data_IF_633042503293
#
_entry.id   IF_633042503293
#
_cell.length_a   1.000
_cell.length_b   1.000
_cell.length_c   1.000
_cell.angle_alpha   90.00
_cell.angle_beta   90.00
_cell.angle_gamma   90.00
#
_symmetry.space_group_name_H-M   'P 1'
#
loop_
_entity.id
_entity.type
_entity.pdbx_description
1 polymer ?
#
# COMPACT_ATOMS: atom_id res chain seq x y z
N UNK A 1 -29.74 -2.27 -39.41
CA UNK A 1 -29.15 -2.16 -40.82
C UNK A 1 -29.30 -1.24 -41.75
N UNK A 2 -30.61 -0.32 -41.61
CA UNK A 2 -30.45 0.87 -42.14
C UNK A 2 -29.33 1.76 -42.08
N UNK A 3 -29.01 1.99 -40.79
CA UNK A 3 -27.71 2.56 -40.56
C UNK A 3 -26.35 2.12 -41.01
N UNK A 4 -25.76 0.99 -40.83
CA UNK A 4 -24.48 0.28 -40.95
C UNK A 4 -24.66 -0.65 -41.85
N UNK A 5 -25.87 -1.31 -42.28
CA UNK A 5 -25.83 -2.43 -43.70
C UNK A 5 -26.06 -3.64 -43.25
N UNK A 6 -26.18 -4.59 -43.58
CA UNK A 6 -26.14 -6.27 -43.15
C UNK A 6 -24.69 -6.44 -43.11
N UNK A 7 -24.31 -6.62 -41.26
CA UNK A 7 -23.22 -7.73 -40.68
C UNK A 7 -22.70 -9.00 -40.89
N UNK A 8 -23.79 -9.60 -41.65
CA UNK A 8 -23.78 -10.88 -41.95
C UNK A 8 -23.71 -11.49 -40.08
N UNK A 9 -23.30 -11.85 -40.07
CA UNK A 9 -23.23 -12.89 -38.74
C UNK A 9 -23.27 -12.33 -37.60
N UNK A 10 -23.01 -11.30 -37.51
CA UNK A 10 -22.72 -10.05 -36.43
C UNK A 10 -24.28 -9.07 -36.63
N UNK A 11 -25.12 -9.21 -37.57
CA UNK A 11 -26.27 -8.90 -37.54
C UNK A 11 -27.10 -8.77 -36.10
N UNK A 12 -27.48 -9.94 -35.92
CA UNK A 12 -28.22 -10.27 -34.46
C UNK A 12 -27.83 -9.99 -33.36
N UNK A 13 -25.95 -9.79 -33.05
CA UNK A 13 -25.64 -9.00 -32.01
C UNK A 13 -25.75 -7.87 -32.09
N UNK A 14 -25.59 -6.99 -32.85
CA UNK A 14 -26.25 -5.71 -33.42
C UNK A 14 -27.10 -4.97 -33.19
N UNK A 15 -28.22 -5.92 -33.54
CA UNK A 15 -29.77 -5.49 -33.41
C UNK A 15 -30.08 -5.61 -31.75
N UNK A 16 -29.26 -6.49 -30.57
CA UNK A 16 -29.11 -6.66 -29.69
C UNK A 16 -28.05 -5.37 -28.99
N UNK A 17 -27.37 -5.12 -29.47
CA UNK A 17 -26.10 -3.65 -28.85
C UNK A 17 -27.41 -2.30 -28.95
N UNK A 18 -27.70 -2.36 -30.16
CA UNK A 18 -28.76 -1.64 -30.33
C UNK A 18 -30.03 -1.36 -29.33
N UNK A 19 -30.31 -2.43 -29.40
CA UNK A 19 -31.60 -1.99 -28.50
C UNK A 19 -30.96 -1.98 -26.66
N UNK A 20 -30.42 -2.11 -26.55
CA UNK A 20 -29.56 -2.16 -25.00
C UNK A 20 -28.99 -0.91 -24.90
N UNK A 21 -28.12 0.12 -26.02
CA UNK A 21 -28.42 1.54 -25.71
C UNK A 21 -29.43 1.99 -25.87
N UNK A 22 -30.69 1.63 -26.72
CA UNK A 22 -32.17 2.32 -26.61
C UNK A 22 -32.36 2.14 -25.41
N UNK A 23 -32.08 1.09 -24.43
CA UNK A 23 -32.68 1.04 -23.39
C UNK A 23 -32.03 1.84 -22.00
N UNK A 24 -30.45 2.13 -22.25
CA UNK A 24 -29.80 2.69 -21.06
C UNK A 24 -30.19 4.22 -21.48
N UNK A 25 -30.07 4.88 -22.71
CA UNK A 25 -30.84 6.07 -23.03
C UNK A 25 -31.77 6.37 -22.94
N UNK A 26 -32.47 5.20 -22.94
CA UNK A 26 -34.59 5.94 -22.25
C UNK A 26 -34.92 6.36 -24.23
N UNK A 27 -34.19 6.06 -24.88
CA UNK A 27 -34.72 6.93 -26.53
C UNK A 27 -34.38 5.62 -27.71
N UNK A 28 -35.69 5.65 -28.61
CA UNK A 28 -35.34 4.28 -29.65
C UNK A 28 -35.36 5.63 -30.85
N UNK A 29 -34.10 5.29 -31.63
CA UNK A 29 -33.53 5.61 -32.69
C UNK A 29 -34.47 5.24 -33.86
N UNK A 30 -34.07 6.38 -34.85
CA UNK A 30 -34.91 6.32 -36.07
C UNK A 30 -34.17 5.36 -36.86
N UNK A 31 -35.21 4.14 -37.60
CA UNK A 31 -34.69 3.41 -38.84
C UNK A 31 -34.86 4.15 -40.01
N UNK A 32 -33.83 4.27 -41.36
CA UNK A 32 -33.33 5.02 -42.21
C UNK A 32 -34.01 4.73 -43.00
N UNK A 33 -34.42 5.28 -44.47
CA UNK A 33 -35.01 4.95 -45.54
C UNK A 33 -36.69 4.38 -45.40
N UNK A 34 -37.21 4.96 -44.62
CA UNK A 34 -38.86 4.28 -44.31
C UNK A 34 -39.43 5.31 -44.65
N UNK A 35 -39.28 6.80 -44.65
CA UNK A 35 -40.41 7.38 -44.92
C UNK A 35 -41.21 7.41 -45.63
N UNK A 36 -41.57 6.15 -47.07
CA UNK A 36 -42.65 5.47 -47.83
C UNK A 36 -42.34 4.06 -47.31
N UNK A 37 -43.37 3.59 -46.32
CA UNK A 37 -43.42 2.43 -46.16
C UNK A 37 -43.64 1.46 -47.36
N UNK A 38 -43.12 0.02 -47.21
CA UNK A 38 -43.39 -0.52 -47.94
C UNK A 38 -45.09 -0.76 -48.45
N UNK A 39 -45.10 -0.94 -50.06
CA UNK A 39 -46.87 -0.91 -50.30
C UNK A 39 -47.46 -2.57 -49.65
N UNK A 40 -45.92 -3.87 -49.76
CA UNK A 40 -46.38 -5.17 -50.12
C UNK A 40 -46.96 -5.29 -48.44
N UNK A 41 -47.24 -4.75 -47.57
CA UNK A 41 -47.11 -4.85 -45.98
C UNK A 41 -48.32 -4.07 -45.99
N UNK A 42 -49.79 -4.60 -45.38
CA UNK A 42 -50.53 -3.85 -44.92
C UNK A 42 -50.21 -3.11 -43.61
N UNK A 43 -49.98 -2.11 -43.56
CA UNK A 43 -49.47 -1.23 -42.04
C UNK A 43 -50.79 -0.52 -41.23
N UNK A 44 -52.14 -0.98 -41.73
CA UNK A 44 -53.42 -0.47 -41.19
C UNK A 44 -53.83 -1.46 -40.45
N UNK A 45 -53.60 -2.60 -40.51
CA UNK A 45 -53.62 -3.73 -39.78
C UNK A 45 -52.87 -4.08 -38.37
N UNK A 46 -52.81 -4.35 -37.59
CA UNK A 46 -52.21 -4.64 -36.14
C UNK A 46 -51.69 -3.17 -35.54
N UNK A 47 -50.88 -3.58 -34.57
CA UNK A 47 -49.93 -2.25 -33.66
C UNK A 47 -48.48 -2.53 -33.91
N UNK A 48 -48.37 -2.69 -35.09
CA UNK A 48 -47.03 -2.36 -35.56
C UNK A 48 -46.61 -0.52 -36.39
N UNK A 49 -45.52 0.48 -35.91
CA UNK A 49 -45.36 0.76 -36.38
C UNK A 49 -43.73 1.40 -36.56
N UNK A 50 -43.39 2.05 -37.70
CA UNK A 50 -41.89 2.09 -38.04
C UNK A 50 -41.53 3.33 -37.20
N UNK A 51 -40.44 3.14 -36.84
CA UNK A 51 -39.84 4.45 -35.88
C UNK A 51 -38.94 5.21 -36.97
N UNK A 52 -39.83 6.37 -37.66
CA UNK A 52 -39.05 7.00 -38.67
C UNK A 52 -38.74 8.40 -38.12
N UNK A 53 -38.31 8.63 -36.84
CA UNK A 53 -37.87 8.97 -36.39
C UNK A 53 -37.29 9.05 -34.94
N UNK A 54 -36.57 9.45 -33.75
CA UNK A 54 -35.84 8.96 -32.50
C UNK A 54 -37.69 9.50 -31.76
N UNK A 55 -37.72 8.09 -31.00
CA UNK A 55 -38.75 8.19 -29.71
C UNK A 55 -38.44 8.57 -28.53
N UNK A 56 -38.61 9.27 -27.47
CA UNK A 56 -38.63 8.71 -26.37
C UNK A 56 -39.39 7.89 -25.70
N UNK A 57 -38.40 6.49 -25.10
CA UNK A 57 -38.78 5.44 -24.48
C UNK A 57 -39.35 5.81 -23.34
N UNK A 58 -40.27 5.93 -22.77
CA UNK A 58 -40.84 6.34 -21.39
C UNK A 58 -41.37 4.65 -20.85
N UNK A 59 -40.87 4.29 -19.75
CA UNK A 59 -41.57 3.45 -18.73
C UNK A 59 -43.10 3.48 -18.32
N UNK A 60 -44.23 2.88 -18.29
CA UNK A 60 -45.39 3.02 -18.25
C UNK A 60 -45.70 1.76 -16.82
N UNK A 61 -44.70 1.99 -15.75
CA UNK A 61 -45.33 1.23 -14.86
C UNK A 61 -44.61 -0.47 -14.95
N UNK A 62 -44.07 -0.36 -15.76
CA UNK A 62 -43.62 -1.78 -16.10
C UNK A 62 -42.22 -1.90 -16.86
N UNK A 63 -41.21 -3.00 -16.77
CA UNK A 63 -40.17 -2.67 -17.51
C UNK A 63 -39.85 -2.56 -19.01
N UNK A 64 -39.47 -2.01 -19.64
CA UNK A 64 -39.12 -1.87 -20.76
C UNK A 64 -38.99 -3.20 -21.74
N UNK A 65 -39.41 -3.45 -22.44
CA UNK A 65 -38.90 -4.55 -23.36
C UNK A 65 -38.59 -4.91 -24.79
N UNK A 66 -37.63 -4.99 -25.49
CA UNK A 66 -37.76 -5.40 -26.97
C UNK A 66 -37.43 -6.45 -27.61
N UNK A 67 -37.79 -6.87 -28.58
CA UNK A 67 -38.01 -8.29 -29.19
C UNK A 67 -36.50 -7.81 -30.38
N UNK A 68 -35.82 -8.91 -30.08
CA UNK A 68 -34.86 -9.09 -31.46
C UNK A 68 -34.79 -10.12 -31.89
N UNK A 69 -34.78 -10.04 -33.62
CA UNK A 69 -34.85 -11.28 -34.72
C UNK A 69 -34.18 -10.99 -35.48
N UNK A 70 -33.63 -12.21 -35.94
CA UNK A 70 -32.66 -12.86 -37.23
C UNK A 70 -32.88 -13.66 -37.63
N UNK A 71 -33.11 -14.05 -39.12
CA UNK A 71 -33.40 -14.79 -39.66
C UNK A 71 -32.32 -15.57 -41.07
N UNK A 72 -31.85 -16.42 -40.85
CA UNK A 72 -30.66 -16.89 -41.61
C UNK A 72 -30.48 -17.71 -42.94
N UNK A 73 -30.56 -17.55 -43.29
CA UNK A 73 -30.53 -17.96 -45.34
C UNK A 73 -31.13 -19.61 -45.03
N UNK A 74 -30.24 -19.95 -44.30
CA UNK A 74 -30.37 -21.83 -44.31
C UNK A 74 -31.65 -21.99 -43.60
N UNK A 75 -32.65 -21.13 -43.18
CA UNK A 75 -34.07 -21.07 -42.70
C UNK A 75 -33.81 -21.21 -40.99
N UNK A 76 -32.95 -21.26 -40.41
CA UNK A 76 -32.77 -20.99 -39.04
C UNK A 76 -32.99 -19.61 -38.26
N UNK A 77 -34.40 -19.73 -37.72
CA UNK A 77 -34.72 -18.27 -37.02
C UNK A 77 -34.49 -18.05 -35.41
N UNK A 78 -33.95 -17.09 -34.57
CA UNK A 78 -33.78 -16.55 -33.70
C UNK A 78 -34.81 -15.70 -33.02
N UNK A 79 -35.31 -15.63 -31.81
CA UNK A 79 -35.63 -14.39 -31.52
C UNK A 79 -35.32 -14.12 -29.84
N UNK A 80 -34.94 -12.85 -29.77
CA UNK A 80 -34.69 -12.52 -28.19
C UNK A 80 -35.32 -11.63 -27.90
N UNK A 81 -35.99 -12.09 -26.17
CA UNK A 81 -36.36 -10.92 -25.86
C UNK A 81 -35.84 -10.18 -24.54
N UNK A 82 -35.59 -8.54 -24.99
CA UNK A 82 -34.11 -7.98 -23.99
C UNK A 82 -35.50 -7.18 -22.75
N UNK A 83 -35.22 -7.14 -21.57
CA UNK A 83 -35.63 -6.47 -20.36
C UNK A 83 -34.33 -5.08 -20.20
N UNK A 84 -35.10 -4.11 -19.72
CA UNK A 84 -34.18 -3.20 -18.47
C UNK A 84 -34.00 -3.85 -17.45
N UNK A 85 -32.82 -3.64 -17.01
CA UNK A 85 -31.64 -3.66 -15.92
C UNK A 85 -32.58 -3.24 -14.93
N UNK A 86 -32.89 -4.17 -13.97
CA UNK A 86 -33.23 -3.42 -12.46
C UNK A 86 -32.34 -2.55 -12.12
N UNK A 87 -33.35 -0.89 -11.65
CA UNK A 87 -32.85 0.08 -10.97
C UNK A 87 -32.02 -0.46 -10.00
N UNK A 88 -30.89 0.32 -10.10
CA UNK A 88 -29.87 0.42 -9.15
C UNK A 88 -30.37 0.43 -7.74
N UNK A 89 -30.73 -0.05 -6.96
CA UNK A 89 -31.37 0.87 -5.72
C UNK A 89 -29.87 1.24 -5.05
N UNK A 90 -29.84 2.90 -4.91
CA UNK A 90 -29.12 3.43 -4.30
C UNK A 90 -29.72 2.69 -2.71
N UNK A 91 -28.40 2.63 -1.94
CA UNK A 91 -28.44 2.39 -0.63
C UNK A 91 -29.67 3.40 0.24
N UNK A 92 -30.66 3.24 0.21
CA UNK A 92 -31.82 3.76 1.18
C UNK A 92 -30.83 4.23 3.05
N UNK A 93 -30.97 5.04 3.03
CA UNK A 93 -30.28 5.69 4.31
C UNK A 93 -31.37 5.38 5.52
N UNK A 94 -33.02 5.03 5.20
CA UNK A 94 -33.99 4.70 6.19
C UNK A 94 -34.27 3.56 6.29
N UNK A 95 -34.06 2.82 7.29
CA UNK A 95 -34.19 1.23 7.91
C UNK A 95 -35.34 1.66 9.00
N UNK A 96 -36.40 1.38 9.16
CA UNK A 96 -37.09 1.40 10.05
C UNK A 96 -36.82 1.15 11.75
N UNK A 97 -36.47 2.28 12.82
CA UNK A 97 -36.29 2.04 13.50
C UNK A 97 -37.70 0.84 14.38
N UNK A 98 -36.41 -0.38 14.83
CA UNK A 98 -36.46 -1.15 16.17
C UNK A 98 -35.76 -2.37 15.64
N UNK A 99 -34.77 -2.70 16.67
CA UNK A 99 -34.17 -3.96 16.99
C UNK A 99 -33.26 -4.60 16.64
N UNK A 100 -32.46 -4.89 17.36
CA UNK A 100 -31.27 -5.86 16.65
C UNK A 100 -30.15 -5.59 15.70
N UNK A 101 -28.61 -6.07 15.45
CA UNK A 101 -27.75 -5.68 14.91
C UNK A 101 -27.35 -6.89 14.14
N UNK A 102 -28.16 -6.32 12.55
CA UNK A 102 -27.73 -7.97 11.77
C UNK A 102 -26.28 -7.50 10.99
N UNK A 103 -25.53 -8.69 10.72
CA UNK A 103 -24.88 -8.54 9.80
C UNK A 103 -25.27 -8.24 8.57
N UNK A 104 -25.01 -7.39 7.62
CA UNK A 104 -25.15 -7.77 6.42
C UNK A 104 -24.66 -6.26 5.86
N UNK A 105 -24.13 -4.63 6.45
CA UNK A 105 -23.72 -4.12 5.35
C UNK A 105 -22.60 -4.09 4.53
N UNK A 106 -22.66 -4.70 3.14
CA UNK A 106 -21.75 -4.76 1.94
C UNK A 106 -20.72 -3.46 3.02
N UNK A 107 -19.65 -3.46 2.93
CA UNK A 107 -18.70 -2.67 2.98
C UNK A 107 -18.53 -1.78 2.42
N UNK A 108 -18.76 -0.69 2.42
CA UNK A 108 -18.23 0.93 1.81
C UNK A 108 -17.10 0.82 2.65
N UNK A 109 -16.35 0.60 1.33
CA UNK A 109 -14.75 0.54 1.64
C UNK A 109 -13.99 1.75 2.08
N UNK A 110 -13.84 2.10 3.58
CA UNK A 110 -13.65 2.96 4.16
C UNK A 110 -12.21 3.36 3.29
N UNK A 111 -11.68 4.34 2.91
CA UNK A 111 -10.74 4.91 2.23
C UNK A 111 -9.41 4.49 3.19
N UNK A 112 -8.24 4.41 2.64
CA UNK A 112 -7.24 3.81 4.07
C UNK A 112 -6.96 4.87 4.66
N UNK A 113 -6.98 5.96 3.83
CA UNK A 113 -6.50 8.02 4.06
C UNK A 113 -7.58 8.24 4.06
N UNK A 114 -8.04 9.41 4.69
CA UNK A 114 -9.04 10.40 5.00
C UNK A 114 -8.72 11.06 4.03
N UNK A 115 -7.12 11.68 3.64
CA UNK A 115 -7.06 12.62 2.92
C UNK A 115 -6.27 12.53 2.05
N UNK A 116 -5.51 12.81 1.07
CA UNK A 116 -3.88 12.68 0.46
C UNK A 116 -4.20 12.57 -0.92
N UNK A 117 -3.05 11.89 -2.23
CA UNK A 117 -3.41 11.86 -3.44
C UNK A 117 -4.25 10.38 -3.59
N UNK A 118 -4.38 10.34 -5.11
CA UNK A 118 -5.33 8.93 -5.22
C UNK A 118 -4.46 8.17 -6.60
N UNK A 119 -3.75 7.14 -6.30
CA UNK A 119 -3.38 6.72 -7.02
C UNK A 119 -4.35 6.09 -8.04
N UNK A 120 -3.71 6.28 -9.87
CA UNK A 120 -3.90 5.84 -10.81
C UNK A 120 -3.40 4.96 -11.86
N UNK A 121 -3.57 3.84 -11.84
CA UNK A 121 -3.30 3.14 -12.10
C UNK A 121 -3.08 2.83 -14.00
N UNK A 122 -2.35 2.45 -14.25
CA UNK A 122 -2.26 3.03 -16.10
C UNK A 122 -1.40 1.49 -16.16
N UNK A 123 -1.82 0.51 -16.93
CA UNK A 123 -0.94 0.13 -17.99
C UNK A 123 -1.39 -0.87 -19.43
N UNK A 124 -0.42 -0.96 -20.19
CA UNK A 124 -0.57 -0.96 -21.19
C UNK A 124 0.77 -2.57 -21.98
N UNK A 125 0.61 -2.70 -23.36
CA UNK A 125 1.00 -3.48 -23.81
C UNK A 125 2.57 -2.90 -24.95
N UNK A 126 3.21 -2.73 -23.58
CA UNK A 126 4.72 -1.96 -24.60
C UNK A 126 4.13 -0.88 -24.57
N UNK A 127 5.58 -0.30 -24.40
CA UNK A 127 5.82 1.44 -24.27
C UNK A 127 4.52 1.87 -24.96
N UNK A 128 3.94 2.06 -25.88
CA UNK A 128 3.09 2.39 -27.35
C UNK A 128 1.82 2.36 -26.61
N UNK A 129 1.15 0.75 -26.00
CA UNK A 129 0.29 0.75 -25.49
C UNK A 129 0.34 1.30 -23.73
N UNK A 130 0.92 1.66 -23.68
CA UNK A 130 1.49 2.28 -21.78
C UNK A 130 0.70 3.83 -22.43
N UNK A 131 1.46 4.46 -23.38
CA UNK A 131 1.32 6.01 -23.58
C UNK A 131 -0.02 6.18 -24.27
N UNK A 132 -0.37 5.32 -25.07
CA UNK A 132 -1.66 5.21 -25.85
C UNK A 132 -2.90 5.16 -24.69
N UNK A 133 -2.68 4.41 -23.68
CA UNK A 133 -3.80 3.97 -22.39
C UNK A 133 -3.65 5.65 -21.54
N UNK A 134 -2.43 6.25 -21.39
CA UNK A 134 -2.50 7.33 -20.41
C UNK A 134 -3.14 8.62 -21.64
N UNK A 135 -2.86 8.88 -22.76
CA UNK A 135 -3.40 9.71 -23.45
C UNK A 135 -5.31 9.53 -23.90
N UNK A 136 -5.72 8.27 -24.03
CA UNK A 136 -7.36 7.74 -23.38
C UNK A 136 -7.59 8.21 -22.11
N UNK A 137 -7.17 7.90 -21.46
CA UNK A 137 -7.30 8.53 -19.82
C UNK A 137 -7.33 10.10 -19.41
N UNK A 138 -6.24 10.35 -19.83
CA UNK A 138 -6.53 11.79 -20.00
C UNK A 138 -7.86 12.52 -20.70
N UNK A 139 -7.68 11.87 -22.21
CA UNK A 139 -8.92 12.59 -22.75
C UNK A 139 -10.28 11.93 -22.14
N UNK A 140 -10.38 11.09 -21.95
CA UNK A 140 -11.95 10.74 -20.94
C UNK A 140 -12.04 11.78 -19.25
N UNK A 141 -10.54 11.79 -18.92
CA UNK A 141 -11.38 12.97 -17.71
C UNK A 141 -11.19 14.56 -18.59
N UNK A 142 -10.51 15.09 -19.35
CA UNK A 142 -11.12 16.34 -20.17
C UNK A 142 -12.71 16.18 -20.92
N UNK A 143 -13.09 14.93 -21.45
CA UNK A 143 -14.26 15.10 -21.91
C UNK A 143 -15.70 15.10 -20.51
N UNK A 144 -15.13 14.32 -19.14
CA UNK A 144 -16.05 14.65 -18.13
C UNK A 144 -15.79 15.95 -17.68
N UNK A 145 -14.63 16.49 -17.27
CA UNK A 145 -15.19 17.56 -17.24
C UNK A 145 -15.90 19.04 -18.15
N UNK A 146 -15.68 18.74 -19.57
CA UNK A 146 -16.45 19.59 -20.25
C UNK A 146 -18.13 19.34 -19.98
N UNK A 147 -18.02 17.82 -20.52
CA UNK A 147 -20.09 17.45 -20.03
C UNK A 147 -20.36 18.27 -18.78
N UNK A 148 -19.67 17.55 -17.76
CA UNK A 148 -20.52 17.77 -16.07
C UNK A 148 -19.70 18.75 -15.07
N UNK A 149 -18.62 19.80 -15.96
CA UNK A 149 -18.07 20.96 -14.93
C UNK A 149 -17.00 20.14 -14.45
N UNK A 150 -16.95 20.87 -13.22
CA UNK A 150 -15.51 20.13 -12.45
C UNK A 150 -16.07 18.55 -11.79
N UNK A 151 -14.80 18.10 -11.49
CA UNK A 151 -14.55 16.37 -11.34
C UNK A 151 -14.54 17.14 -9.60
N UNK A 152 -15.13 16.32 -8.66
CA UNK A 152 -14.59 15.67 -7.58
C UNK A 152 -13.82 14.90 -6.99
N UNK A 153 -13.36 14.65 -5.83
CA UNK A 153 -12.35 13.43 -4.95
C UNK A 153 -12.93 12.17 -5.59
N UNK A 154 -14.71 12.08 -4.94
CA UNK A 154 -15.61 11.22 -5.15
C UNK A 154 -15.54 10.82 -6.85
N UNK A 155 -15.66 11.28 -7.33
CA UNK A 155 -15.49 10.68 -9.09
C UNK A 155 -14.37 10.62 -8.90
N UNK A 156 -12.89 11.45 -9.00
CA UNK A 156 -11.10 10.71 -8.80
C UNK A 156 -11.56 9.36 -8.34
N UNK A 157 -11.65 9.17 -7.39
CA UNK A 157 -11.65 8.07 -6.15
C UNK A 157 -12.47 7.16 -6.84
N UNK A 158 -13.43 7.51 -7.32
CA UNK A 158 -14.53 6.25 -8.78
C UNK A 158 -13.59 5.42 -9.82
N UNK A 159 -12.96 6.68 -10.29
CA UNK A 159 -12.01 5.87 -11.30
C UNK A 159 -10.81 5.65 -10.95
N UNK A 160 -10.43 5.56 -9.95
CA UNK A 160 -9.10 4.65 -9.42
C UNK A 160 -9.63 3.32 -8.93
N UNK A 161 -10.65 3.26 -8.60
CA UNK A 161 -11.86 2.28 -8.06
C UNK A 161 -11.78 1.30 -9.83
N UNK A 162 -12.46 1.53 -10.56
CA UNK A 162 -12.53 1.42 -11.65
C UNK A 162 -10.74 0.74 -12.36
N UNK A 163 -10.02 1.51 -12.51
CA UNK A 163 -8.69 1.44 -12.75
C UNK A 163 -8.28 0.30 -12.02
N UNK A 164 -8.41 0.25 -10.81
CA UNK A 164 -7.63 -0.95 -10.12
C UNK A 164 -8.40 -2.58 -10.49
N UNK A 165 -9.82 -2.13 -10.62
CA UNK A 165 -10.54 -3.63 -11.42
C UNK A 165 -10.02 -4.11 -12.66
N UNK A 166 -9.24 -3.60 -13.95
CA UNK A 166 -8.30 -3.77 -15.24
C UNK A 166 -7.50 -4.67 -15.03
N UNK A 167 -7.16 -5.46 -15.66
CA UNK A 167 -6.30 -6.20 -15.77
C UNK A 167 -4.67 -5.27 -16.02
N UNK A 168 -4.10 -5.59 -14.71
CA UNK A 168 -2.71 -5.42 -14.59
C UNK A 168 -1.83 -5.90 -16.01
N UNK A 169 -1.67 -4.78 -16.70
CA UNK A 169 -0.64 -5.35 -18.26
C UNK A 169 0.71 -5.38 -17.72
N UNK A 170 2.17 -5.46 -18.54
CA UNK A 170 3.37 -5.45 -18.62
C UNK A 170 3.97 -4.30 -18.18
N UNK A 171 3.95 -3.24 -18.81
CA UNK A 171 3.94 -2.31 -18.28
C UNK A 171 3.17 -1.59 -18.00
N UNK A 172 3.90 -0.96 -16.77
CA UNK A 172 2.87 -0.01 -15.48
C UNK A 172 2.94 0.80 -15.23
N UNK A 173 2.64 2.23 -15.52
CA UNK A 173 2.46 3.37 -14.15
C UNK A 173 1.40 3.87 -13.42
N UNK A 174 1.79 4.04 -12.38
CA UNK A 174 1.08 5.30 -11.15
C UNK A 174 0.98 6.49 -11.40
N UNK A 175 -0.25 6.99 -11.54
CA UNK A 175 -0.16 8.38 -11.57
C UNK A 175 -0.81 9.18 -10.02
N UNK A 176 -0.17 9.63 -9.30
CA UNK A 176 -0.23 10.28 -7.81
C UNK A 176 -0.87 11.86 -7.92
N UNK A 177 -1.94 11.86 -7.39
CA UNK A 177 -2.50 13.73 -7.65
C UNK A 177 -3.22 13.54 -6.62
N UNK A 178 -3.24 15.04 -5.93
CA UNK A 178 -4.45 15.16 -5.07
C UNK A 178 -6.08 16.08 -5.36
N UNK A 179 -5.71 16.28 -6.55
CA UNK A 179 -6.79 16.85 -7.47
C UNK A 179 -6.22 16.35 -9.21
N UNK A 180 -7.41 16.48 -9.99
CA UNK A 180 -8.12 16.88 -11.47
C UNK A 180 -6.34 16.91 -12.29
N UNK A 181 -6.05 18.13 -11.64
CA UNK A 181 -5.06 19.15 -12.21
C UNK A 181 -4.07 18.18 -12.38
N UNK A 182 -3.37 17.73 -11.17
CA UNK A 182 -2.01 17.09 -10.97
C UNK A 182 -1.99 15.82 -11.70
N UNK A 183 -3.28 14.96 -11.64
CA UNK A 183 -3.44 13.54 -12.32
C UNK A 183 -2.63 13.96 -13.89
N UNK A 184 -4.05 15.24 -14.64
CA UNK A 184 -3.76 15.18 -15.84
C UNK A 184 -2.61 15.68 -16.23
N UNK A 185 -1.40 16.12 -15.26
CA UNK A 185 -0.24 16.80 -15.94
C UNK A 185 0.87 15.28 -15.65
N UNK A 186 0.48 14.24 -14.83
CA UNK A 186 1.21 13.45 -15.08
C UNK A 186 0.81 12.29 -16.04
N UNK A 187 -0.31 12.19 -16.31
CA UNK A 187 -0.79 10.99 -17.56
C UNK A 187 -0.49 12.10 -18.96
N UNK A 188 -0.30 13.11 -19.11
CA UNK A 188 0.12 14.00 -20.41
C UNK A 188 1.61 13.35 -20.11
N UNK A 189 2.37 13.99 -19.41
CA UNK A 189 4.08 13.55 -19.64
C UNK A 189 4.11 12.17 -19.76
N UNK A 190 3.33 10.75 -18.92
CA UNK A 190 3.54 9.68 -19.31
C UNK A 190 3.12 9.30 -20.32
N UNK A 191 1.84 9.85 -21.16
CA UNK A 191 1.84 10.22 -22.78
C UNK A 191 2.76 10.05 -23.67
N UNK A 192 3.44 11.15 -23.23
CA UNK A 192 4.83 11.78 -23.84
C UNK A 192 5.80 10.87 -24.03
N UNK A 193 6.62 10.80 -22.94
CA UNK A 193 7.44 10.23 -22.79
C UNK A 193 7.53 9.09 -22.65
N UNK A 194 6.46 7.79 -21.96
CA UNK A 194 6.27 6.82 -21.94
C UNK A 194 7.69 6.50 -20.64
N UNK A 195 7.54 7.17 -19.96
CA UNK A 195 8.82 6.55 -19.08
C UNK A 195 7.71 5.58 -17.74
N UNK A 196 7.18 4.51 -17.99
CA UNK A 196 7.22 3.98 -16.35
C UNK A 196 7.98 3.91 -15.59
N UNK A 197 6.87 3.59 -14.09
CA UNK A 197 7.63 3.71 -13.17
C UNK A 197 8.84 2.34 -13.63
N UNK A 198 9.56 2.78 -12.93
CA UNK A 198 10.50 1.67 -12.88
C UNK A 198 10.37 0.51 -11.77
N UNK A 199 9.86 -0.57 -12.63
CA UNK A 199 9.29 -1.94 -11.79
C UNK A 199 8.62 -2.69 -12.56
N UNK A 200 9.22 -3.65 -12.76
CA UNK A 200 8.64 -4.99 -13.48
C UNK A 200 8.96 -6.14 -12.61
N UNK A 201 8.18 -6.05 -11.63
CA UNK A 201 7.73 -6.85 -10.98
C UNK A 201 7.46 -8.21 -11.09
N UNK A 202 8.12 -9.47 -11.49
CA UNK A 202 7.73 -10.98 -11.04
C UNK A 202 7.54 -10.81 -10.04
N UNK A 203 6.39 -11.07 -9.29
CA UNK A 203 5.95 -11.41 -8.11
C UNK A 203 7.03 -12.22 -7.34
N UNK A 204 8.06 -11.98 -6.48
CA UNK A 204 9.06 -12.62 -5.75
C UNK A 204 8.50 -13.20 -4.54
N UNK A 205 7.36 -12.83 -3.55
CA UNK A 205 7.08 -12.47 -2.62
C UNK A 205 7.41 -11.11 -2.07
N UNK A 206 6.47 -10.30 -0.89
CA UNK A 206 7.13 -9.06 -0.24
C UNK A 206 7.84 -9.49 0.96
N UNK A 207 8.84 -8.98 1.00
CA UNK A 207 9.96 -8.80 2.25
C UNK A 207 9.88 -7.32 3.11
N UNK A 208 9.24 -7.42 4.42
CA UNK A 208 9.08 -5.88 4.84
C UNK A 208 10.32 -6.28 6.34
N UNK A 209 11.27 -4.90 5.61
CA UNK A 209 12.13 -4.55 6.09
C UNK A 209 12.93 -3.74 7.50
N UNK A 210 12.73 -4.26 8.88
CA UNK A 210 12.73 -3.52 9.93
C UNK A 210 14.22 -2.65 10.26
N UNK A 211 14.22 -1.54 10.16
CA UNK A 211 15.65 -0.99 10.48
C UNK A 211 16.11 -0.47 11.14
N UNK A 212 16.94 -0.41 12.18
CA UNK A 212 17.44 -0.46 13.35
C UNK A 212 17.42 1.63 13.68
N UNK A 213 18.33 2.14 14.56
CA UNK A 213 17.81 3.34 14.99
C UNK A 213 18.62 4.49 13.81
N UNK A 214 18.30 5.30 13.65
CA UNK A 214 18.52 6.43 12.83
C UNK A 214 18.15 6.71 11.72
N UNK A 215 16.62 6.12 11.13
CA UNK A 215 15.59 6.67 11.08
C UNK A 215 14.41 7.74 10.81
N UNK A 216 14.85 8.27 12.50
CA UNK A 216 13.70 8.84 13.54
C UNK A 216 14.04 10.44 12.81
N UNK A 217 13.12 11.11 12.61
CA UNK A 217 12.97 12.60 12.38
C UNK A 217 11.61 13.35 13.62
N UNK A 218 11.76 14.65 13.22
CA UNK A 218 10.83 15.80 14.43
C UNK A 218 9.74 15.21 13.53
N UNK A 219 8.59 14.87 14.11
CA UNK A 219 7.31 15.02 13.47
C UNK A 219 7.19 13.64 12.71
N UNK A 220 7.75 12.36 12.59
CA UNK A 220 7.45 11.14 12.67
C UNK A 220 6.00 10.80 12.95
N UNK A 221 5.25 10.39 11.56
CA UNK A 221 3.73 9.79 12.24
C UNK A 221 2.52 10.78 12.02
N UNK A 222 3.26 12.18 12.41
CA UNK A 222 2.04 13.42 12.44
C UNK A 222 0.90 13.42 11.76
N UNK A 223 1.21 13.28 10.33
CA UNK A 223 0.23 13.39 9.65
C UNK A 223 -0.61 12.29 9.37
N UNK A 224 0.19 11.14 9.24
CA UNK A 224 -0.67 9.58 9.15
C UNK A 224 -1.54 9.64 10.62
N UNK A 225 -1.26 10.10 11.96
CA UNK A 225 -1.94 9.86 12.56
C UNK A 225 -3.24 10.52 12.76
N UNK A 226 -4.05 11.81 12.34
CA UNK A 226 -5.26 12.35 12.42
C UNK A 226 -5.80 11.31 10.33
N UNK A 227 -4.44 11.13 9.84
CA UNK A 227 -5.22 10.86 8.35
C UNK A 227 -5.49 9.41 8.18
N UNK A 228 -5.05 8.24 8.89
CA UNK A 228 -4.91 6.56 8.41
C UNK A 228 -5.33 5.93 10.22
N UNK A 229 -6.88 5.92 10.36
CA UNK A 229 -7.66 5.00 11.66
C UNK A 229 -6.46 3.77 11.73
N UNK A 230 -6.53 2.73 10.48
CA UNK A 230 -5.72 2.15 11.25
C UNK A 230 -4.07 2.34 11.86
N UNK A 231 -3.59 3.40 11.12
CA UNK A 231 -2.17 3.54 11.95
C UNK A 231 -2.30 4.33 13.20
N UNK A 232 -3.12 4.75 13.38
CA UNK A 232 -3.87 5.62 14.85
C UNK A 232 -4.43 4.42 15.53
N UNK A 233 -4.89 3.41 15.08
CA UNK A 233 -5.22 1.87 16.23
C UNK A 233 -4.37 1.82 16.55
N UNK A 234 -3.61 0.95 16.02
CA UNK A 234 -2.13 0.33 15.83
C UNK A 234 -1.07 1.23 16.63
N UNK A 235 -0.75 2.48 16.65
CA UNK A 235 -0.01 3.78 17.13
C UNK A 235 -0.72 3.41 18.65
N UNK A 236 -1.92 3.05 19.09
CA UNK A 236 -2.47 3.67 20.41
C UNK A 236 -2.48 2.25 21.20
N UNK A 237 -2.30 0.98 21.05
CA UNK A 237 -1.48 -0.04 21.38
C UNK A 237 -0.51 -0.46 21.52
N UNK A 238 0.36 0.19 20.46
CA UNK A 238 1.84 -0.48 21.01
C UNK A 238 2.24 1.31 22.32
N UNK A 239 1.15 2.24 22.36
CA UNK A 239 1.39 3.26 23.22
C UNK A 239 0.84 2.69 24.76
N UNK A 240 -0.21 1.67 24.91
CA UNK A 240 -0.89 1.16 25.80
C UNK A 240 -0.10 -0.26 26.00
N UNK A 241 0.76 -0.67 25.46
CA UNK A 241 1.81 -1.98 25.65
C UNK A 241 2.78 -1.22 26.26
N UNK A 242 3.57 0.45 26.05
CA UNK A 242 4.39 0.84 26.06
C UNK A 242 4.58 1.18 28.00
N UNK A 243 3.28 1.85 27.89
CA UNK A 243 3.04 2.79 29.21
C UNK A 243 3.58 2.31 30.30
N UNK A 244 3.61 0.83 30.94
CA UNK A 244 3.97 0.01 31.77
C UNK A 244 5.55 0.41 32.19
N UNK A 245 6.41 0.62 30.85
CA UNK A 245 7.79 0.64 31.21
C UNK A 245 8.67 1.78 30.67
N UNK A 246 7.46 3.22 30.55
CA UNK A 246 7.79 4.32 29.88
C UNK A 246 7.64 5.52 31.02
N UNK A 247 8.25 6.30 30.78
CA UNK A 247 7.82 7.82 31.94
C UNK A 247 7.70 9.26 30.75
N UNK A 248 7.09 8.49 29.85
CA UNK A 248 7.09 9.80 28.54
C UNK A 248 5.66 9.22 27.81
N UNK A 249 5.51 9.86 27.03
CA UNK A 249 4.14 9.74 26.32
C UNK A 249 4.40 9.84 25.01
N UNK A 250 3.88 8.81 23.86
CA UNK A 250 4.75 8.27 22.77
C UNK A 250 3.86 9.50 22.22
N UNK A 251 2.71 10.11 22.08
CA UNK A 251 1.47 10.69 21.36
C UNK A 251 2.63 12.24 21.29
N UNK A 252 2.97 12.33 22.56
CA UNK A 252 3.55 13.93 22.86
C UNK A 252 5.07 14.08 22.30
N UNK A 253 6.01 13.04 22.24
CA UNK A 253 6.87 12.50 21.61
C UNK A 253 6.88 12.90 20.00
N UNK A 254 5.53 12.18 19.43
CA UNK A 254 5.64 12.25 18.07
C UNK A 254 4.92 13.54 17.35
N UNK A 255 4.18 13.97 18.51
CA UNK A 255 3.43 15.44 17.73
C UNK A 255 4.27 16.51 17.98
N UNK A 256 6.06 16.40 18.13
CA UNK A 256 7.03 17.19 17.67
C UNK A 256 7.08 17.94 19.28
N UNK A 257 7.20 17.03 20.40
CA UNK A 257 7.49 18.83 21.57
C UNK A 257 8.44 19.20 21.74
N UNK A 258 9.46 18.19 22.70
CA UNK A 258 10.81 18.43 23.48
C UNK A 258 12.35 17.73 22.23
N UNK A 259 13.00 18.63 21.54
CA UNK A 259 13.76 18.28 20.63
C UNK A 259 14.85 17.58 21.48
N UNK A 260 15.35 17.68 22.47
CA UNK A 260 15.92 16.75 23.37
C UNK A 260 15.36 15.18 23.33
N UNK A 261 14.43 14.72 22.82
CA UNK A 261 13.67 13.03 22.86
C UNK A 261 14.16 12.44 21.90
N UNK A 262 14.81 13.10 20.73
CA UNK A 262 15.49 12.67 19.95
C UNK A 262 17.29 11.64 20.32
N UNK A 263 17.76 12.45 20.88
CA UNK A 263 18.56 12.31 21.66
C UNK A 263 19.23 10.80 22.85
N UNK A 264 17.94 10.57 23.42
CA UNK A 264 17.72 9.59 23.97
C UNK A 264 17.59 8.38 23.81
N UNK A 265 17.92 7.37 24.05
CA UNK A 265 18.23 6.22 23.35
C UNK A 265 16.76 5.51 23.84
N UNK A 266 16.56 5.76 25.50
CA UNK A 266 15.33 4.93 25.52
C UNK A 266 13.89 5.13 25.60
N UNK A 267 13.92 6.49 24.46
CA UNK A 267 12.96 7.12 23.77
C UNK A 267 12.79 6.68 22.72
N UNK A 268 13.80 6.87 21.58
CA UNK A 268 14.07 6.62 20.78
C UNK A 268 13.49 5.24 19.72
N UNK A 269 13.99 4.38 20.53
CA UNK A 269 14.28 2.77 20.42
C UNK A 269 12.47 2.60 20.37
N UNK A 270 11.86 2.80 21.41
CA UNK A 270 10.26 2.53 21.68
C UNK A 270 10.14 3.12 20.17
N UNK A 271 9.80 4.40 20.01
CA UNK A 271 9.10 5.08 19.27
C UNK A 271 9.22 5.02 17.99
N UNK A 272 10.41 4.69 17.74
CA UNK A 272 10.59 3.49 15.94
C UNK A 272 9.71 2.69 15.85
N UNK A 273 10.02 1.65 17.22
CA UNK A 273 9.52 -0.07 16.99
C UNK A 273 7.79 0.66 16.64
N UNK A 274 7.31 1.69 17.76
CA UNK A 274 5.38 1.29 17.34
C UNK A 274 5.24 2.23 16.17
N UNK A 275 6.23 2.90 15.49
CA UNK A 275 5.77 3.69 13.89
C UNK A 275 6.04 2.54 13.38
N UNK A 276 6.99 1.78 13.00
CA UNK A 276 7.19 0.48 12.03
C UNK A 276 6.32 -0.05 12.35
N UNK A 277 6.07 -0.97 13.31
CA UNK A 277 4.71 -1.72 14.08
C UNK A 277 3.05 -1.49 13.15
N UNK A 278 3.38 0.16 13.57
CA UNK A 278 1.93 0.75 12.90
C UNK A 278 1.95 0.86 10.95
N UNK A 279 3.45 1.13 10.78
CA UNK A 279 3.32 1.10 9.67
C UNK A 279 3.31 -0.14 8.42
N UNK A 280 3.22 -1.59 9.33
CA UNK A 280 3.34 -2.33 8.95
C UNK A 280 1.91 -3.08 8.48
N UNK A 281 1.42 -2.49 9.71
CA UNK A 281 -0.19 -2.76 9.48
C UNK A 281 -1.35 -1.41 8.87
N UNK A 282 -0.70 -0.53 8.29
CA UNK A 282 -1.13 0.29 7.14
C UNK A 282 -0.86 -0.62 5.87
N UNK A 283 0.15 -1.06 5.68
CA UNK A 283 0.40 -1.78 4.17
C UNK A 283 -0.08 -2.82 4.00
N UNK A 284 -0.46 -3.72 5.24
CA UNK A 284 -1.38 -4.98 5.63
C UNK A 284 -2.76 -4.68 5.05
N UNK A 285 -3.52 -3.43 5.31
CA UNK A 285 -5.06 -2.68 5.39
C UNK A 285 -4.37 -2.19 3.88
N UNK A 286 -3.65 -2.07 3.20
CA UNK A 286 -3.75 -1.96 2.17
C UNK A 286 -3.58 -3.18 0.53
N UNK A 287 -3.73 -4.36 1.63
CA UNK A 287 -2.99 -5.61 0.96
C UNK A 287 -2.40 -6.12 0.26
N UNK A 288 -1.21 -5.53 1.30
CA UNK A 288 0.45 -6.07 1.10
C UNK A 288 0.69 -7.00 2.09
N UNK A 289 0.56 -8.05 2.32
CA UNK A 289 1.22 -9.00 3.14
C UNK A 289 2.30 -9.13 3.12
N UNK A 290 3.29 -9.56 4.28
CA UNK A 290 4.87 -9.72 3.77
C UNK A 290 4.70 -11.49 4.13
N UNK A 291 5.88 -12.35 2.69
CA UNK A 291 5.71 -13.83 3.12
C UNK A 291 7.09 -13.60 3.72
N UNK A 292 7.91 -12.80 3.97
CA UNK A 292 9.07 -12.89 4.97
C UNK A 292 9.34 -11.32 5.67
N UNK A 293 9.86 -11.64 7.11
CA UNK A 293 9.93 -9.75 7.53
C UNK A 293 11.76 -10.67 8.05
N UNK A 294 12.46 -9.09 8.07
CA UNK A 294 14.26 -9.31 8.50
C UNK A 294 14.05 -7.54 9.11
N UNK A 295 14.92 -8.03 10.39
CA UNK A 295 14.86 -6.61 11.11
C UNK A 295 16.37 -6.08 11.35
N UNK A 296 17.09 -5.14 11.50
CA UNK A 296 18.29 -4.81 11.82
C UNK A 296 18.52 -4.29 13.28
N UNK A 297 19.04 -4.58 13.54
CA UNK A 297 19.45 -5.04 15.55
C UNK A 297 18.29 -4.74 16.10
N UNK A 298 17.98 -3.96 16.94
CA UNK A 298 16.71 -3.41 17.59
C UNK A 298 15.23 -3.61 16.83
N UNK A 299 15.92 -2.92 15.44
CA UNK A 299 14.25 -4.00 13.90
C UNK A 299 13.90 -5.11 14.56
N UNK A 300 14.51 -6.30 14.81
CA UNK A 300 14.12 -7.55 14.37
C UNK A 300 13.03 -7.32 15.90
N UNK A 301 12.82 -6.53 16.61
CA UNK A 301 11.72 -6.52 17.72
C UNK A 301 10.06 -6.40 16.85
N UNK A 302 10.41 -5.38 16.42
CA UNK A 302 9.46 -5.09 15.21
C UNK A 302 8.82 -6.10 14.37
N UNK A 303 10.35 -6.38 13.61
CA UNK A 303 9.64 -8.00 12.82
C UNK A 303 8.89 -8.80 13.52
N UNK A 304 9.73 -9.38 14.50
CA UNK A 304 9.01 -10.74 15.20
C UNK A 304 7.45 -10.15 15.77
N UNK A 305 7.07 -9.12 16.00
CA UNK A 305 5.58 -8.32 16.36
C UNK A 305 5.35 -8.32 14.87
N UNK A 306 5.34 -7.94 13.93
CA UNK A 306 4.96 -7.78 12.74
C UNK A 306 4.80 -9.38 12.14
N UNK A 307 5.81 -10.25 12.32
CA UNK A 307 5.56 -11.66 12.06
C UNK A 307 4.70 -11.81 12.89
N UNK A 308 3.85 -12.00 13.96
CA UNK A 308 3.36 -12.60 14.96
C UNK A 308 4.44 -13.63 15.76
N UNK A 309 5.44 -13.74 16.26
CA UNK A 309 6.17 -14.12 17.21
C UNK A 309 6.39 -13.92 18.00
N UNK A 310 5.99 -12.53 18.25
CA UNK A 310 5.71 -12.06 19.25
C UNK A 310 4.31 -11.05 19.90
N UNK A 311 4.21 -11.40 20.67
CA UNK A 311 2.87 -10.26 21.18
C UNK A 311 2.77 -8.11 21.03
N UNK A 312 2.18 -7.78 20.78
CA UNK A 312 2.71 -6.39 21.16
C UNK A 312 3.04 -5.57 22.62
N UNK A 313 2.66 -6.46 23.78
CA UNK A 313 2.63 -6.07 25.22
C UNK A 313 4.55 -6.49 25.34
N UNK A 314 4.72 -7.86 24.47
CA UNK A 314 6.21 -8.59 24.38
C UNK A 314 7.19 -7.83 23.93
N UNK A 315 6.50 -7.34 23.02
CA UNK A 315 7.64 -6.64 21.62
C UNK A 315 8.10 -5.20 22.39
N UNK A 316 6.68 -4.26 23.31
CA UNK A 316 6.96 -3.26 24.11
C UNK A 316 8.18 -3.37 24.96
N UNK A 317 7.82 -4.37 25.83
CA UNK A 317 8.97 -4.87 27.14
C UNK A 317 9.89 -5.18 26.71
N UNK A 318 10.21 -5.99 25.10
CA UNK A 318 12.20 -5.99 25.02
C UNK A 318 12.23 -4.58 24.45
N UNK A 319 11.56 -3.92 23.72
CA UNK A 319 12.15 -3.00 23.18
C UNK A 319 12.64 -1.07 24.40
N UNK A 320 11.86 -1.47 25.53
CA UNK A 320 11.44 -0.63 26.35
C UNK A 320 12.48 -1.18 27.59
N UNK A 321 12.62 -2.25 27.81
CA UNK A 321 13.95 -2.70 28.85
C UNK A 321 14.58 -2.47 28.55
N UNK A 322 15.52 -2.83 26.80
CA UNK A 322 16.71 -3.11 26.02
C UNK A 322 17.05 -1.28 25.76
N UNK A 323 16.28 -0.53 25.96
CA UNK A 323 16.94 0.87 25.65
C UNK A 323 17.16 1.54 26.88
N UNK A 324 16.41 0.92 28.09
CA UNK A 324 16.70 1.64 29.11
C UNK A 324 18.06 1.04 29.93
N UNK A 325 18.33 -0.25 29.53
CA UNK A 325 19.56 -0.77 29.89
C UNK A 325 20.91 -0.44 29.74
N UNK A 326 20.73 0.13 28.10
CA UNK A 326 21.72 0.97 27.33
C UNK A 326 22.02 2.33 28.17
N UNK A 327 21.70 2.83 28.80
CA UNK A 327 21.83 4.16 29.45
C UNK A 327 22.62 3.38 30.30
N UNK A 328 22.63 2.89 30.72
CA UNK A 328 24.36 2.64 31.86
C UNK A 328 25.36 2.68 31.48
N UNK A 329 25.36 2.28 29.93
CA UNK A 329 26.38 2.21 28.79
C UNK A 329 26.61 3.51 28.25
N UNK A 330 25.83 4.90 28.38
CA UNK A 330 25.85 6.35 27.79
C UNK A 330 27.00 6.45 28.47
N UNK A 331 27.59 7.65 27.09
CA UNK A 331 29.08 7.93 27.15
C UNK A 331 30.68 7.07 27.43
N UNK A 332 29.84 5.42 27.46
CA UNK A 332 31.31 4.72 27.73
C UNK A 332 31.64 4.31 26.18
N UNK A 333 30.51 4.30 25.30
CA UNK A 333 31.34 3.72 23.78
C UNK A 333 30.70 4.51 22.64
N UNK A 334 31.62 4.25 21.31
CA UNK A 334 30.73 4.86 20.20
C UNK A 334 30.62 3.57 18.98
N UNK A 335 30.19 4.21 17.97
CA UNK A 335 29.95 3.34 16.75
C UNK A 335 30.55 4.57 15.78
N UNK A 336 30.82 3.49 14.67
CA UNK A 336 31.52 4.03 13.06
C UNK A 336 30.71 3.43 11.47
N UNK A 337 30.09 3.66 10.56
CA UNK A 337 30.31 3.21 9.57
C UNK A 337 31.26 3.84 8.83
N UNK A 338 31.98 2.48 8.30
CA UNK A 338 33.45 2.48 7.53
C UNK A 338 32.90 1.81 6.00
N UNK A 339 33.43 2.65 5.31
CA UNK A 339 33.31 2.22 3.61
C UNK A 339 34.56 1.49 2.81
N UNK A 340 34.30 0.36 3.93
CA UNK A 340 35.08 -1.22 3.18
C UNK A 340 34.83 -2.25 3.52
N UNK A 341 34.81 -3.69 2.82
CA UNK A 341 34.34 -5.00 3.34
C UNK A 341 34.83 -5.41 4.35
N UNK A 342 34.11 -6.21 5.15
CA UNK A 342 34.01 -6.84 6.20
C UNK A 342 35.59 -7.47 6.45
N UNK A 343 36.42 -8.18 5.71
CA UNK A 343 37.43 -8.66 5.95
C UNK A 343 38.89 -7.41 5.59
N UNK A 344 38.64 -6.77 5.27
CA UNK A 344 39.16 -5.21 5.17
C UNK A 344 39.18 -4.67 6.68
N UNK A 345 37.75 -4.32 7.09
CA UNK A 345 37.71 -3.62 8.01
C UNK A 345 38.53 -4.78 9.26
N UNK A 346 38.43 -6.07 9.44
CA UNK A 346 39.07 -7.20 10.55
C UNK A 346 40.60 -6.39 10.43
N UNK A 347 41.02 -6.41 8.87
CA UNK A 347 42.38 -6.04 9.17
C UNK A 347 43.34 -4.91 9.89
N UNK A 348 42.48 -4.09 9.98
CA UNK A 348 42.07 -3.08 10.21
C UNK A 348 41.89 -2.05 11.87
N UNK A 349 41.06 -3.18 12.57
CA UNK A 349 40.60 -2.87 13.58
C UNK A 349 41.41 -2.76 14.85
N UNK A 350 41.54 -1.45 15.29
CA UNK A 350 42.58 -1.30 16.85
C UNK A 350 41.81 -1.67 18.12
N UNK A 351 43.06 -2.13 18.88
CA UNK A 351 42.42 -2.27 20.11
C UNK A 351 41.27 -3.57 20.32
N UNK A 352 40.29 -2.82 21.34
CA UNK A 352 39.23 -3.43 21.47
C UNK A 352 37.91 -3.37 20.39
N UNK A 353 38.09 -2.66 19.51
CA UNK A 353 36.99 -1.80 18.32
C UNK A 353 36.72 -3.32 17.77
N UNK A 354 35.25 -3.29 17.49
CA UNK A 354 34.84 -4.57 16.63
C UNK A 354 34.17 -4.63 15.61
N UNK A 355 33.46 -5.43 14.61
CA UNK A 355 33.15 -5.19 13.56
C UNK A 355 31.42 -5.30 14.18
N UNK A 356 30.60 -4.36 14.31
CA UNK A 356 28.78 -4.60 15.05
C UNK A 356 27.95 -5.01 13.89
N UNK A 357 27.85 -4.29 12.44
CA UNK A 357 26.88 -4.67 11.50
C UNK A 357 27.63 -4.94 10.33
N UNK A 358 27.23 -6.14 9.17
CA UNK A 358 27.79 -5.67 7.46
C UNK A 358 26.38 -5.75 6.98
N UNK A 359 26.31 -3.96 6.64
CA UNK A 359 24.87 -3.98 5.81
C UNK A 359 24.96 -4.13 4.78
N UNK A 360 25.88 -4.05 3.57
CA UNK A 360 26.45 -4.41 2.27
C UNK A 360 28.04 -4.67 2.42
N UNK A 361 28.31 -5.00 0.54
CA UNK A 361 30.05 -4.62 0.55
C UNK A 361 29.96 -3.35 0.55
N UNK A 362 31.38 -2.74 0.94
CA UNK A 362 31.54 -1.87 1.41
C UNK A 362 31.04 -0.83 2.01
N UNK A 363 30.00 -1.28 3.18
CA UNK A 363 29.63 -0.88 3.92
C UNK A 363 29.46 -1.76 5.36
N UNK A 364 30.36 -1.47 6.26
CA UNK A 364 30.29 -1.75 7.29
C UNK A 364 30.38 -1.00 8.62
N UNK A 365 30.07 -2.01 9.74
CA UNK A 365 29.96 -0.34 10.92
C UNK A 365 30.79 -1.48 12.11
N UNK A 366 31.47 -0.74 13.04
CA UNK A 366 31.95 -0.91 13.94
C UNK A 366 32.26 -0.41 15.02
N UNK A 367 31.99 -0.90 16.54
CA UNK A 367 31.80 -0.43 18.21
C UNK A 367 32.71 -0.48 18.34
N UNK A 368 33.25 0.47 19.81
CA UNK A 368 34.46 -0.14 20.81
C UNK A 368 34.18 1.61 21.71
N UNK A 369 35.80 1.23 22.27
CA UNK A 369 35.57 2.65 22.93
C UNK A 369 35.95 4.28 22.31
N UNK A 370 35.17 4.93 22.58
CA UNK A 370 35.24 6.44 21.94
C UNK A 370 36.37 6.70 21.20
N UNK A 371 37.20 6.86 22.14
CA UNK A 371 38.67 7.28 21.62
C UNK A 371 39.29 6.11 20.61
N UNK A 372 39.26 4.83 20.65
CA UNK A 372 39.74 3.87 19.41
C UNK A 372 39.08 4.06 18.39
N UNK A 373 38.00 4.13 18.65
CA UNK A 373 36.73 4.46 17.20
C UNK A 373 37.22 5.80 16.52
N UNK A 374 37.42 6.79 17.33
CA UNK A 374 37.51 8.39 16.78
C UNK A 374 39.34 7.76 15.99
N UNK A 375 40.20 7.41 16.79
CA UNK A 375 41.20 7.28 16.20
C UNK A 375 41.05 6.36 14.45
N UNK A 376 40.28 5.64 14.34
CA UNK A 376 40.29 4.60 13.63
C UNK A 376 39.74 5.56 12.44
N UNK A 377 38.40 6.16 12.72
CA UNK A 377 37.98 7.48 11.69
C UNK A 377 39.11 7.91 11.40
N UNK A 378 39.62 8.84 12.03
CA UNK A 378 40.77 9.32 11.45
C UNK A 378 42.06 8.54 10.79
N UNK A 379 42.42 7.77 10.87
CA UNK A 379 43.36 6.95 10.23
C UNK A 379 42.41 6.80 8.87
N UNK A 380 41.34 6.26 8.51
CA UNK A 380 41.45 5.62 7.69
C UNK A 380 40.63 7.12 6.35
N UNK A 381 40.04 8.00 7.41
CA UNK A 381 39.97 9.50 6.26
C UNK A 381 41.26 9.78 6.15
N UNK A 382 42.59 9.86 6.74
CA UNK A 382 43.85 9.67 6.00
C UNK A 382 44.54 8.91 4.96
N UNK A 383 43.62 7.88 4.87
CA UNK A 383 43.91 6.68 4.03
C UNK A 383 42.73 7.25 2.82
N UNK A 384 41.83 8.09 2.61
CA UNK A 384 40.99 8.37 1.51
C UNK A 384 39.89 7.49 1.85
N UNK A 385 39.58 6.73 2.80
CA UNK A 385 38.55 5.69 3.24
C UNK A 385 37.82 6.70 4.02
N UNK A 386 36.01 6.49 3.29
CA UNK A 386 34.87 7.21 4.34
C UNK A 386 34.75 6.75 5.40
N UNK A 387 34.78 7.12 6.62
CA UNK A 387 34.86 6.59 8.35
C UNK A 387 33.91 7.71 8.96
N UNK A 388 32.26 7.30 9.18
CA UNK A 388 31.54 8.29 9.86
C UNK A 388 30.87 8.17 10.96
N UNK A 389 31.09 8.60 12.07
CA UNK A 389 30.33 8.27 13.33
C UNK A 389 29.11 8.57 13.71
N UNK A 390 28.24 7.80 14.11
CA UNK A 390 27.38 7.34 14.08
C UNK A 390 26.81 8.12 15.46
N UNK A 391 25.52 8.50 15.80
CA UNK A 391 25.23 9.50 16.79
C UNK A 391 24.70 8.53 17.73
N UNK A 392 25.75 7.86 18.30
CA UNK A 392 25.17 6.94 19.44
C UNK A 392 26.47 7.37 20.56
N UNK A 393 25.84 7.26 21.56
CA UNK A 393 27.03 7.27 23.49
C UNK A 393 27.16 5.88 23.58
N UNK A 394 27.15 4.90 22.91
CA UNK A 394 27.54 3.76 23.46
C UNK A 394 27.67 2.59 22.36
N UNK A 395 28.55 1.62 22.74
CA UNK A 395 28.63 0.50 21.44
C UNK A 395 27.63 -0.71 21.96
N UNK A 396 27.13 -0.71 21.04
CA UNK A 396 26.11 -2.29 20.62
C UNK A 396 26.87 -2.98 20.01
N UNK A 397 26.38 -4.02 19.90
CA UNK A 397 27.43 -5.57 19.32
C UNK A 397 28.95 -5.80 19.98
N UNK A 398 29.01 -5.34 20.99
CA UNK A 398 30.08 -5.35 21.62
C UNK A 398 30.64 -5.71 22.89
N UNK A 399 31.60 -5.93 23.26
CA UNK A 399 31.77 -6.57 24.78
C UNK A 399 31.13 -5.91 25.71
N UNK A 400 31.13 -4.44 25.94
CA UNK A 400 30.63 -3.40 26.76
C UNK A 400 29.31 -3.47 27.13
N UNK A 401 28.32 -4.83 26.05
CA UNK A 401 26.92 -4.76 26.42
C UNK A 401 26.88 -5.78 27.60
N UNK A 402 28.10 -6.77 27.79
CA UNK A 402 27.98 -7.67 28.97
C UNK A 402 27.79 -6.83 29.87
N UNK A 403 28.24 -5.74 30.58
CA UNK A 403 27.29 -5.41 31.91
C UNK A 403 26.35 -5.51 32.00
N UNK A 404 25.40 -5.00 31.32
CA UNK A 404 23.51 -5.53 31.35
C UNK A 404 23.21 -6.82 30.98
N UNK A 405 24.25 -7.45 30.54
CA UNK A 405 23.08 -9.09 30.71
C UNK A 405 22.45 -9.39 31.52
N UNK A 406 22.41 -9.60 32.83
CA UNK A 406 22.09 -9.97 33.82
C UNK A 406 20.90 -9.20 34.10
N UNK A 407 20.86 -7.60 33.99
CA UNK A 407 19.25 -7.10 34.04
C UNK A 407 18.48 -7.17 32.96
N UNK A 408 19.22 -7.22 31.72
CA UNK A 408 18.33 -8.03 30.72
C UNK A 408 17.80 -9.01 30.37
N UNK A 409 18.26 -10.13 30.80
CA UNK A 409 17.80 -11.31 31.15
C UNK A 409 16.72 -11.16 31.98
N UNK A 410 16.84 -10.61 32.81
CA UNK A 410 15.86 -11.00 34.07
C UNK A 410 14.83 -10.01 33.79
N UNK A 411 14.97 -8.96 32.96
CA UNK A 411 13.87 -8.20 32.66
C UNK A 411 12.83 -8.79 31.38
N UNK A 412 13.83 -9.53 30.72
CA UNK A 412 12.77 -10.49 29.91
C UNK A 412 12.69 -11.61 30.50
N UNK A 413 12.66 -11.94 32.02
CA UNK A 413 11.75 -13.60 31.66
C UNK A 413 10.52 -14.10 31.74
N UNK A 414 10.37 -15.06 31.29
CA UNK A 414 8.84 -15.31 31.03
C UNK A 414 8.90 -15.39 29.36
N UNK A 415 9.37 -14.26 28.77
CA UNK A 415 9.30 -13.91 27.19
C UNK A 415 9.15 -15.19 26.50
N UNK A 416 8.14 -15.23 25.77
CA UNK A 416 8.14 -17.07 24.79
C UNK A 416 7.56 -16.18 23.38
N UNK A 417 8.63 -17.25 22.62
CA UNK A 417 8.20 -16.81 20.87
C UNK A 417 7.04 -17.75 20.57
N UNK A 418 5.69 -17.25 19.52
CA UNK A 418 5.01 -17.86 19.08
C UNK A 418 5.31 -18.57 17.69
N UNK A 419 4.34 -19.36 17.53
CA UNK A 419 4.41 -19.84 15.76
C UNK A 419 3.81 -18.71 14.89
N UNK A 420 4.54 -18.87 13.47
CA UNK A 420 3.85 -18.01 12.38
C UNK A 420 4.15 -18.21 11.29
N UNK A 421 2.96 -18.27 10.94
CA UNK A 421 3.43 -18.75 9.00
C UNK A 421 3.95 -17.28 7.89
N UNK A 422 3.92 -16.18 8.61
CA UNK A 422 5.34 -14.91 7.87
C UNK A 422 6.52 -15.42 8.56
N UNK A 423 7.57 -15.83 7.40
CA UNK A 423 8.61 -16.45 7.59
C UNK A 423 9.91 -14.91 8.52
N UNK A 424 10.05 -15.18 9.40
CA UNK A 424 11.41 -14.18 9.87
C UNK A 424 12.94 -14.67 9.70
N UNK A 425 13.23 -14.04 9.31
CA UNK A 425 14.67 -14.10 9.21
C UNK A 425 15.67 -13.46 10.13
N UNK A 426 16.44 -14.22 11.09
CA UNK A 426 17.33 -13.83 11.75
C UNK A 426 18.69 -13.18 11.13
N UNK A 427 18.92 -11.78 11.65
CA UNK A 427 20.00 -10.79 10.92
C UNK A 427 21.19 -11.95 12.50
N UNK A 428 21.04 -12.41 13.42
CA UNK A 428 21.91 -12.92 14.40
C UNK A 428 22.59 -14.40 14.23
N UNK A 429 21.58 -15.09 13.59
CA UNK A 429 22.11 -16.46 13.03
C UNK A 429 22.00 -16.41 11.47
N UNK A 430 21.74 -15.92 11.00
CA UNK A 430 21.49 -15.91 9.80
C UNK A 430 20.38 -16.76 8.98
N UNK A 431 19.92 -17.56 9.64
CA UNK A 431 18.95 -18.63 9.37
C UNK A 431 17.60 -17.99 9.49
N UNK A 432 16.32 -18.80 9.02
CA UNK A 432 14.98 -18.30 9.75
C UNK A 432 14.94 -18.97 10.84
N UNK A 433 13.83 -18.17 11.98
CA UNK A 433 13.68 -18.71 13.07
C UNK A 433 12.96 -19.57 13.48
N UNK A 434 13.38 -20.49 14.15
CA UNK A 434 12.30 -22.08 14.91
C UNK A 434 10.94 -21.15 15.44
N UNK A 435 10.48 -22.28 16.03
CA UNK A 435 9.34 -22.45 17.04
C UNK A 435 10.31 -22.21 18.70
N UNK A 436 9.60 -20.92 19.57
CA UNK A 436 10.37 -20.63 20.85
C UNK A 436 11.66 -20.05 21.05
N UNK A 437 11.95 -19.76 19.58
CA UNK A 437 13.63 -19.59 19.57
C UNK A 437 13.67 -18.03 20.41
N UNK A 438 12.69 -17.00 20.02
CA UNK A 438 13.29 -15.36 20.74
C UNK A 438 12.86 -15.29 22.21
N UNK A 439 13.72 -16.14 22.82
CA UNK A 439 13.59 -15.95 24.32
C UNK A 439 14.42 -14.68 24.96
N UNK A 440 14.78 -14.74 26.54
CA UNK A 440 15.40 -13.80 26.47
C UNK A 440 16.98 -13.27 25.99
N UNK A 441 17.52 -15.03 25.78
CA UNK A 441 18.97 -15.06 25.91
C UNK A 441 18.94 -14.91 23.99
N UNK A 442 17.83 -14.96 23.06
CA UNK A 442 18.40 -14.50 22.10
C UNK A 442 17.83 -12.78 21.70
N UNK A 443 17.24 -12.19 22.56
CA UNK A 443 17.11 -10.79 22.72
C UNK A 443 18.53 -10.34 23.27
N UNK A 444 18.99 -11.16 23.89
CA UNK A 444 20.53 -10.15 24.45
C UNK A 444 21.45 -10.59 23.31
N UNK A 445 21.54 -11.96 22.73
CA UNK A 445 22.17 -11.94 21.53
C UNK A 445 22.19 -11.14 20.20
N UNK A 446 20.85 -10.88 20.41
CA UNK A 446 20.80 -10.07 19.13
C UNK A 446 21.31 -8.43 19.40
N UNK A 447 21.61 -8.38 21.05
CA UNK A 447 22.25 -6.62 21.42
C UNK A 447 23.83 -7.18 21.35
N UNK A 448 24.53 -7.92 21.51
CA UNK A 448 26.07 -8.73 22.01
C UNK A 448 26.52 -8.79 20.27
#
# INVERSE_FOLDING_TARGET
KSNIGHTQAASGVTGVIKMVMALRHHALPATLHADTPSPHVDWATGDVRLLTEPVPWLADGRPRRAGVSSFGVSGTNVHLILEEAPAAQAPTAEGPTTGAPEEGEAPRTAALLDAGPVPWVVSGRGDAGLRGQAARLASFVRAAQQAAGEVDREWIAGLASGLAGRSALEQRAVVLGADVHELLADLDELAETGRPSPRRTTDPGVVFVFPGQGGQWIGMGRELLPACPVFADRLAECERALDPFVDWSLREVLSGGEREWLGRVDVVQPVLWAVMVSLAEVWRAAGVEPDAVVGHSQGEIAAAVVAGRLSVEDGARVVALRSRALLRLSGQGAMASVALDAVEVEGVLPGSVTVAAVNAPGQVVVSGPPDEVAELCVRLEGQGVRARRIEVDYASHHAQVEAIEEELRAGLEGLSSHGSEVTMWSTVTGEPVGDEELDASYWYRNLR
#
